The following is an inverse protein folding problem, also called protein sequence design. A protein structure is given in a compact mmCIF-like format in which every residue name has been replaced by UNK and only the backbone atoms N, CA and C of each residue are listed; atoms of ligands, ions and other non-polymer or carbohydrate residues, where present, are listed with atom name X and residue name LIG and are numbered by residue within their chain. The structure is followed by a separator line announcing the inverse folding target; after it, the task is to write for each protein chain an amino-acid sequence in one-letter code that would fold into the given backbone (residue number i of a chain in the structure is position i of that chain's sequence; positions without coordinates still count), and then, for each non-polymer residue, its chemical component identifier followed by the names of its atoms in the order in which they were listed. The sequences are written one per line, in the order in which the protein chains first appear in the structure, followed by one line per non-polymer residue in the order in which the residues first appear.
data_IF_105672231173
#
_entry.id   IF_105672231173
#
_cell.length_a   1.000
_cell.length_b   1.000
_cell.length_c   1.000
_cell.angle_alpha   90.00
_cell.angle_beta   90.00
_cell.angle_gamma   90.00
#
_symmetry.space_group_name_H-M   'P 1'
#
loop_
_entity.id
_entity.type
_entity.pdbx_description
1 polymer ?
#
# COMPACT_ATOMS: atom_id res chain seq x y z
N UNK A 1 31.21 -5.72 5.32
CA UNK A 1 31.06 -4.55 6.24
C UNK A 1 30.09 -4.07 5.63
N UNK A 2 28.56 -3.32 5.69
CA UNK A 2 27.55 -2.80 4.82
C UNK A 2 28.54 -1.52 4.43
N UNK A 3 28.23 -0.65 3.28
CA UNK A 3 29.25 0.66 2.84
C UNK A 3 28.25 1.19 3.27
N UNK A 4 28.85 2.69 3.59
CA UNK A 4 27.99 3.68 4.19
C UNK A 4 26.77 3.92 3.26
N UNK A 5 26.71 3.73 1.75
CA UNK A 5 25.86 3.90 0.58
C UNK A 5 24.24 2.48 1.38
N UNK A 6 25.25 1.43 1.52
CA UNK A 6 24.02 0.39 1.81
C UNK A 6 23.16 0.62 3.43
N UNK A 7 23.71 1.10 4.26
CA UNK A 7 23.64 1.50 5.44
C UNK A 7 22.27 2.65 5.48
N UNK A 8 22.59 3.63 3.96
CA UNK A 8 21.54 4.37 4.27
C UNK A 8 20.51 4.32 3.71
N UNK A 9 20.75 3.00 2.31
CA UNK A 9 19.23 2.19 1.63
C UNK A 9 19.01 1.45 2.99
N UNK A 10 18.88 0.86 3.45
CA UNK A 10 18.82 0.25 4.85
C UNK A 10 17.95 1.68 5.84
N UNK A 11 18.44 2.56 6.14
CA UNK A 11 17.61 3.27 6.89
C UNK A 11 16.34 3.60 6.36
N UNK A 12 16.75 4.10 4.60
CA UNK A 12 15.42 4.42 3.95
C UNK A 12 14.39 3.79 3.67
N UNK A 13 14.74 2.24 3.76
CA UNK A 13 13.82 1.07 3.42
C UNK A 13 12.95 0.72 4.88
N UNK A 14 13.97 0.76 6.12
CA UNK A 14 13.13 1.09 7.25
C UNK A 14 11.82 1.77 7.60
N UNK A 15 12.12 3.23 7.21
CA UNK A 15 11.53 4.60 7.57
C UNK A 15 11.13 5.06 5.92
N UNK A 16 10.09 4.62 5.54
CA UNK A 16 9.52 4.78 3.94
C UNK A 16 9.04 6.74 4.51
N UNK A 17 8.40 6.82 5.31
CA UNK A 17 7.82 7.91 6.34
C UNK A 17 8.98 9.02 5.80
N UNK A 18 10.39 8.82 6.06
CA UNK A 18 11.34 9.81 6.21
C UNK A 18 11.86 10.43 4.81
N UNK A 19 11.09 9.89 3.66
CA UNK A 19 11.17 10.63 2.10
C UNK A 19 9.56 11.27 1.94
N UNK A 20 10.16 12.58 2.32
CA UNK A 20 8.57 13.53 2.17
C UNK A 20 8.78 14.06 1.09
N UNK A 21 8.17 12.92 -0.28
CA UNK A 21 7.43 13.99 -1.56
C UNK A 21 6.66 12.32 -1.89
N UNK A 22 5.64 12.89 -2.98
CA UNK A 22 4.63 12.34 -3.58
C UNK A 22 5.12 11.16 -4.83
N UNK A 23 6.64 11.46 -4.46
CA UNK A 23 7.81 10.70 -5.51
C UNK A 23 8.34 9.70 -4.44
N UNK A 24 8.38 9.95 -3.75
CA UNK A 24 9.56 9.36 -3.16
C UNK A 24 9.60 7.86 -3.37
N UNK A 25 8.59 7.05 -3.28
CA UNK A 25 8.72 5.68 -3.27
C UNK A 25 9.17 5.57 -4.73
N UNK A 26 8.49 6.10 -5.84
CA UNK A 26 9.37 6.08 -7.65
C UNK A 26 10.93 6.64 -6.99
N UNK A 27 11.69 7.22 -6.34
CA UNK A 27 12.83 7.57 -6.28
C UNK A 27 13.65 6.02 -5.79
N UNK A 28 12.90 5.80 -4.24
CA UNK A 28 12.86 4.25 -3.80
C UNK A 28 13.20 3.30 -5.15
N UNK A 29 12.44 3.05 -6.14
CA UNK A 29 12.75 1.92 -6.76
C UNK A 29 13.60 2.04 -8.09
N UNK A 30 13.80 3.67 -8.61
CA UNK A 30 15.01 4.07 -9.09
C UNK A 30 16.46 3.69 -8.28
N UNK A 31 16.55 4.03 -6.97
CA UNK A 31 17.65 3.80 -6.41
C UNK A 31 17.67 2.27 -6.34
N UNK A 32 17.08 1.65 -5.62
CA UNK A 32 16.67 -0.21 -5.65
C UNK A 32 17.03 -0.87 -6.78
N UNK A 33 16.87 -0.48 -7.72
CA UNK A 33 17.30 -0.90 -9.35
C UNK A 33 18.68 -0.79 -9.50
N UNK A 34 19.44 0.76 -9.29
CA UNK A 34 20.15 0.70 -9.82
C UNK A 34 21.46 0.03 -8.76
N UNK A 35 21.44 -0.23 -7.31
CA UNK A 35 21.89 -0.73 -6.34
C UNK A 35 21.65 -1.81 -5.98
N UNK A 36 20.61 -2.87 -6.82
CA UNK A 36 20.31 -4.06 -6.67
C UNK A 36 19.71 -4.14 -5.16
N UNK A 37 18.98 -3.50 -4.74
CA UNK A 37 18.72 -3.28 -3.20
C UNK A 37 17.61 -3.94 -2.71
N UNK A 38 17.26 -4.84 -2.55
CA UNK A 38 16.02 -5.94 -2.16
C UNK A 38 15.05 -5.29 -1.40
N UNK A 39 15.10 -4.36 -0.13
CA UNK A 39 14.26 -4.53 0.54
C UNK A 39 14.01 -2.77 -0.01
N UNK A 40 14.65 -2.09 0.47
CA UNK A 40 13.65 -0.75 -0.90
C UNK A 40 13.15 -0.59 -2.20
N UNK A 41 13.68 -2.15 -2.88
CA UNK A 41 12.94 -2.25 -4.38
C UNK A 41 11.33 -2.61 -3.11
N UNK A 42 10.97 -3.59 -2.41
CA UNK A 42 10.37 -4.20 -1.73
C UNK A 42 9.03 -3.04 -1.01
N UNK A 43 9.95 -1.92 -0.42
CA UNK A 43 9.13 -1.05 0.31
C UNK A 43 8.48 -0.15 -0.82
N UNK A 44 8.71 0.12 -1.94
CA UNK A 44 8.65 0.73 -3.29
C UNK A 44 7.68 0.21 -3.45
N UNK A 45 7.77 -1.17 -4.20
CA UNK A 45 6.42 -1.86 -4.61
C UNK A 45 5.44 -1.58 -4.35
N UNK A 46 5.63 -1.94 -2.55
CA UNK A 46 4.53 -2.26 -1.27
C UNK A 46 3.53 -0.88 -1.24
N UNK A 47 4.47 0.41 -1.78
CA UNK A 47 3.56 1.84 -1.31
C UNK A 47 2.87 1.49 -2.64
N UNK A 48 3.71 1.47 -3.57
CA UNK A 48 3.21 1.85 -5.29
C UNK A 48 1.84 0.97 -5.00
N UNK A 49 1.40 -0.11 -4.62
CA UNK A 49 0.34 -1.02 -4.37
C UNK A 49 -0.31 -0.92 -4.43
N UNK A 50 -0.39 0.08 -3.06
CA UNK A 50 -1.41 0.13 -2.25
C UNK A 50 -1.76 1.94 -2.34
N UNK A 51 -1.35 2.57 -3.43
CA UNK A 51 -2.17 3.89 -3.81
C UNK A 51 -2.92 3.92 -4.65
N UNK A 52 -4.29 4.52 -4.44
CA UNK A 52 -5.69 4.59 -5.04
C UNK A 52 -5.61 5.19 -6.66
N UNK A 53 -4.94 6.38 -6.49
CA UNK A 53 -4.26 6.27 -7.95
C UNK A 53 -3.56 5.61 -8.63
N UNK A 54 -3.73 5.15 -10.24
CA UNK A 54 -2.63 4.23 -10.71
C UNK A 54 -1.22 5.03 -10.77
N UNK A 55 -0.34 4.46 -11.34
CA UNK A 55 1.23 4.77 -12.10
C UNK A 55 0.45 5.51 -13.24
N UNK A 56 1.37 7.38 -12.85
CA UNK A 56 0.67 8.07 -14.11
C UNK A 56 1.94 8.44 -15.16
N UNK A 57 1.35 8.77 -16.31
CA UNK A 57 2.14 9.13 -17.66
C UNK A 57 3.16 9.53 -17.10
N UNK A 58 3.36 11.19 -16.47
CA UNK A 58 4.24 11.67 -15.95
C UNK A 58 5.37 10.71 -14.62
N UNK A 59 5.01 9.81 -14.06
CA UNK A 59 5.74 9.10 -13.09
C UNK A 59 6.33 7.65 -14.02
N UNK A 60 5.73 7.28 -15.49
CA UNK A 60 6.29 6.38 -15.63
C UNK A 60 7.76 7.32 -16.56
N UNK A 61 7.49 8.41 -17.00
CA UNK A 61 8.99 9.27 -17.44
C UNK A 61 9.83 9.17 -16.30
N UNK A 62 10.01 9.04 -14.95
CA UNK A 62 10.37 9.00 -13.78
C UNK A 62 10.84 7.25 -14.01
N UNK A 63 10.51 6.59 -13.81
CA UNK A 63 10.34 5.25 -13.24
C UNK A 63 11.52 4.45 -14.71
N UNK A 64 10.89 4.43 -15.98
CA UNK A 64 11.16 3.99 -17.22
C UNK A 64 9.88 3.18 -17.17
N UNK A 65 9.99 2.38 -18.52
CA UNK A 65 8.74 1.40 -18.70
C UNK A 65 9.17 0.34 -18.16
N UNK A 66 10.37 -0.32 -18.39
CA UNK A 66 10.37 -1.37 -17.50
C UNK A 66 10.20 -1.21 -15.95
N UNK A 67 10.67 -0.59 -14.85
CA UNK A 67 9.97 -0.09 -13.23
C UNK A 67 8.03 0.11 -13.15
N UNK A 68 8.19 1.29 -14.26
CA UNK A 68 6.58 1.66 -14.54
C UNK A 68 5.99 0.26 -14.34
N UNK A 69 5.82 -0.79 -15.50
CA UNK A 69 5.24 -2.10 -15.87
C UNK A 69 5.39 -2.56 -14.83
N UNK A 70 6.39 -2.97 -14.09
CA UNK A 70 7.03 -3.73 -13.03
C UNK A 70 5.60 -3.51 -11.72
N UNK A 71 6.09 -2.07 -11.53
CA UNK A 71 4.94 -1.61 -10.62
C UNK A 71 3.59 -2.03 -10.20
N UNK A 72 3.13 -1.56 -11.98
CA UNK A 72 1.57 -2.03 -12.48
C UNK A 72 1.31 -3.22 -12.21
N UNK A 73 1.80 -3.70 -12.66
CA UNK A 73 1.98 -5.72 -12.72
C UNK A 73 1.68 -5.93 -10.84
N UNK A 74 2.61 -5.76 -10.26
CA UNK A 74 2.28 -6.27 -8.72
C UNK A 74 1.17 -5.11 -8.05
N UNK A 75 1.04 -3.77 -8.60
CA UNK A 75 -0.03 -3.47 -7.82
C UNK A 75 -1.31 -4.01 -8.55
N UNK A 76 -1.29 -4.47 -9.37
CA UNK A 76 -2.90 -5.10 -9.60
C UNK A 76 -2.76 -6.90 -9.13
N UNK A 77 -1.67 -7.31 -9.16
CA UNK A 77 -1.88 -8.47 -8.67
C UNK A 77 -2.19 -8.65 -7.21
N UNK A 78 -1.92 -7.52 -6.02
CA UNK A 78 -2.04 -7.79 -4.78
C UNK A 78 -3.75 -7.38 -5.02
N UNK A 79 -4.09 -6.21 -5.73
CA UNK A 79 -5.56 -5.39 -5.79
C UNK A 79 -6.08 -6.64 -5.96
N UNK A 80 -5.92 -7.78 -6.85
CA UNK A 80 -6.59 -8.52 -7.33
C UNK A 80 -6.87 -9.98 -6.46
N UNK A 81 -5.49 -10.48 -5.63
CA UNK A 81 -5.72 -11.22 -4.57
C UNK A 81 -6.85 -10.81 -4.04
N UNK A 82 -6.97 -8.90 -3.40
CA UNK A 82 -7.70 -8.63 -2.07
C UNK A 82 -9.19 -8.66 -2.36
N UNK A 83 -9.41 -8.53 -4.18
CA UNK A 83 -10.67 -8.31 -4.57
C UNK A 83 -11.07 -10.25 -4.29
N UNK A 84 -10.45 -11.01 -4.69
CA UNK A 84 -10.48 -12.34 -4.76
C UNK A 84 -11.65 -13.03 -3.28
N UNK A 85 -12.18 -13.22 -3.77
CA UNK A 85 -13.39 -14.41 -1.88
C UNK A 85 -12.36 -15.52 -1.57
N UNK A 86 -11.17 -15.02 -2.23
CA UNK A 86 -10.17 -15.47 -1.29
C UNK A 86 -9.13 -15.02 0.13
N UNK A 87 -9.60 -14.01 0.27
CA UNK A 87 -9.29 -13.24 1.99
C UNK A 87 -10.55 -13.00 2.80
N UNK A 88 -11.25 -14.06 3.00
CA UNK A 88 -12.39 -14.23 4.19
C UNK A 88 -11.87 -13.49 5.58
N UNK A 89 -10.61 -14.12 5.72
CA UNK A 89 -9.57 -13.75 6.58
C UNK A 89 -9.08 -12.15 7.15
N UNK A 90 -9.61 -11.52 5.89
CA UNK A 90 -9.39 -9.67 6.18
C UNK A 90 -10.26 -9.33 6.96
N UNK A 91 -11.06 -9.55 6.81
CA UNK A 91 -12.37 -8.81 7.07
C UNK A 91 -12.45 -9.26 8.61
N UNK A 92 -11.90 -10.59 9.44
CA UNK A 92 -11.54 -10.85 10.47
C UNK A 92 -10.58 -10.29 11.62
N UNK A 93 -9.48 -9.94 10.67
CA UNK A 93 -8.52 -9.37 11.47
C UNK A 93 -8.77 -7.82 11.33
N UNK A 94 -9.35 -7.01 10.97
CA UNK A 94 -10.10 -6.36 11.48
C UNK A 94 -10.26 -5.84 12.92
N UNK A 95 -9.54 -5.65 13.61
CA UNK A 95 -10.14 -5.29 15.46
C UNK A 95 -10.53 -4.33 15.42
N UNK A 96 -12.07 -3.67 15.73
CA UNK A 96 -12.68 -2.36 16.45
C UNK A 96 -11.93 -2.35 17.53
N UNK A 97 -11.91 -1.38 17.79
CA UNK A 97 -11.98 -0.58 19.28
C UNK A 97 -12.79 -1.72 20.55
N UNK A 98 -11.80 -1.46 21.26
CA UNK A 98 -12.06 -2.70 22.33
C UNK A 98 -13.33 -2.26 23.18
N UNK A 99 -13.54 -1.51 23.48
CA UNK A 99 -15.17 -0.96 24.29
C UNK A 99 -15.79 -0.71 22.70
N UNK A 100 -15.64 -1.35 21.27
CA UNK A 100 -16.88 -0.92 20.85
C UNK A 100 -17.85 -1.54 20.78
N UNK A 101 -19.45 -1.12 21.01
CA UNK A 101 -20.38 -1.41 21.29
C UNK A 101 -21.12 -2.44 20.37
N UNK A 102 -20.67 -2.20 19.18
CA UNK A 102 -21.05 -3.12 17.50
C UNK A 102 -19.78 -3.25 16.78
N UNK A 103 -19.26 -3.94 17.31
CA UNK A 103 -18.13 -4.64 16.77
C UNK A 103 -18.08 -5.25 15.53
N UNK A 104 -18.75 -5.97 15.06
CA UNK A 104 -19.17 -6.64 13.71
C UNK A 104 -19.48 -5.46 12.93
N UNK A 105 -20.49 -4.65 13.17
CA UNK A 105 -20.81 -3.66 12.31
C UNK A 105 -19.97 -2.72 11.74
N UNK A 106 -19.36 -2.38 13.05
CA UNK A 106 -17.86 -1.54 12.51
C UNK A 106 -16.67 -1.94 11.37
N UNK A 107 -16.31 -3.52 12.13
CA UNK A 107 -15.43 -4.38 11.08
C UNK A 107 -16.30 -4.20 9.87
N UNK A 108 -17.43 -4.58 9.53
CA UNK A 108 -18.20 -4.73 7.82
C UNK A 108 -18.36 -3.12 7.07
N UNK A 109 -18.19 -2.42 7.74
CA UNK A 109 -18.13 -0.84 7.91
C UNK A 109 -16.19 -0.60 7.35
N UNK A 110 -15.60 -0.94 7.85
CA UNK A 110 -14.06 -0.42 7.82
C UNK A 110 -14.12 -1.31 6.21
N UNK A 111 -14.48 -2.73 6.55
CA UNK A 111 -14.12 -3.60 5.13
C UNK A 111 -14.66 -2.67 4.00
N UNK A 112 -16.09 -2.43 3.83
CA UNK A 112 -16.73 -1.85 3.00
C UNK A 112 -15.94 -0.78 2.36
N UNK A 113 -15.21 0.25 3.33
CA UNK A 113 -14.68 1.51 2.81
C UNK A 113 -13.50 1.28 2.29
N UNK A 114 -12.29 0.35 2.60
CA UNK A 114 -11.31 -0.21 2.25
C UNK A 114 -11.63 -0.77 0.54
N UNK A 115 -12.65 -1.82 0.47
CA UNK A 115 -13.09 -2.22 -0.60
C UNK A 115 -13.09 -0.89 -1.56
N UNK A 116 -14.15 -0.21 -0.94
CA UNK A 116 -14.62 1.12 -1.86
C UNK A 116 -13.59 2.02 -2.30
N UNK A 117 -12.16 2.22 -1.70
CA UNK A 117 -11.30 2.79 -2.09
C UNK A 117 -10.36 1.45 -3.42
N UNK A 118 -10.54 0.24 -3.12
CA UNK A 118 -9.90 -0.35 -3.51
C UNK A 118 -10.72 -0.39 -5.11
N UNK A 119 -11.92 0.03 -5.24
CA UNK A 119 -12.65 -0.06 -6.57
C UNK A 119 -12.75 1.18 -7.45
N UNK A 120 -12.81 2.08 -6.47
CA UNK A 120 -13.23 3.83 -6.93
C UNK A 120 -12.35 4.09 -8.12
N UNK A 121 -13.07 4.95 -9.05
CA UNK A 121 -12.08 5.25 -10.86
C UNK A 121 -11.50 6.24 -9.91
N UNK A 122 -10.35 5.79 -10.91
CA UNK A 122 -9.19 7.21 -11.10
C UNK A 122 -10.01 8.72 -11.23
N UNK A 123 -11.29 8.61 -12.14
CA UNK A 123 -11.59 9.80 -12.59
C UNK A 123 -12.37 10.68 -10.93
N UNK A 124 -12.48 9.74 -10.72
CA UNK A 124 -13.01 10.56 -9.07
C UNK A 124 -12.74 10.93 -8.06
N UNK A 125 -11.10 10.67 -8.44
CA UNK A 125 -10.13 11.28 -7.32
C UNK A 125 -9.58 12.77 -7.85
N UNK A 126 -9.22 13.19 -7.09
CA UNK A 126 -7.97 14.62 -7.39
C UNK A 126 -7.09 14.38 -7.90
N UNK A 127 -6.38 14.79 -8.85
CA UNK A 127 -4.95 14.74 -9.89
C UNK A 127 -4.02 14.70 -8.37
N UNK A 128 -3.92 15.36 -7.49
CA UNK A 128 -3.42 15.50 -6.53
C UNK A 128 -3.68 14.38 -5.43
N UNK A 129 -4.20 13.25 -5.95
CA UNK A 129 -4.39 12.52 -4.58
C UNK A 129 -3.41 11.29 -4.56
N UNK A 130 -2.91 11.55 -3.36
CA UNK A 130 -1.39 10.63 -2.97
C UNK A 130 -2.38 9.61 -2.16
N UNK A 131 -3.47 9.29 -1.49
CA UNK A 131 -3.25 8.15 -0.58
C UNK A 131 -3.18 6.93 -1.08
N UNK A 132 -3.35 5.99 0.10
CA UNK A 132 -3.60 4.71 -0.08
C UNK A 132 -4.75 3.96 -0.23
N UNK A 133 -5.14 3.08 -0.40
CA UNK A 133 -6.45 1.96 0.24
C UNK A 133 -7.19 2.44 1.13
N UNK A 134 -6.04 2.13 2.47
CA UNK A 134 -6.46 2.24 3.69
C UNK A 134 -6.61 3.36 4.33
N UNK A 135 -6.29 4.37 3.76
CA UNK A 135 -6.62 5.83 4.19
C UNK A 135 -8.09 6.16 4.22
N UNK A 136 -8.93 5.88 4.89
CA UNK A 136 -10.31 6.11 5.19
C UNK A 136 -10.75 7.32 5.26
N UNK A 137 -11.54 7.87 4.62
CA UNK A 137 -11.82 9.39 4.37
C UNK A 137 -12.51 9.93 5.98
N UNK A 138 -11.95 11.13 6.22
CA UNK A 138 -12.89 11.92 7.60
C UNK A 138 -14.41 11.78 7.28
N UNK A 139 -14.59 11.70 8.28
CA UNK A 139 -16.03 11.81 8.94
C UNK A 139 -17.00 13.14 7.90
N UNK A 140 -17.51 13.22 6.94
CA UNK A 140 -18.55 14.21 6.74
C UNK A 140 -19.79 13.57 6.87
N UNK A 141 -19.88 13.23 8.34
CA UNK A 141 -21.32 12.84 9.37
C UNK A 141 -21.14 11.51 9.77
N UNK A 142 -22.66 10.34 9.98
CA UNK A 142 -22.22 9.77 10.61
C UNK A 142 -22.14 8.69 9.89
N UNK A 143 -20.59 8.47 9.75
CA UNK A 143 -20.01 7.20 8.56
C UNK A 143 -20.59 5.91 9.27
N UNK A 144 -21.50 5.54 10.33
CA UNK A 144 -21.69 4.73 10.79
C UNK A 144 -21.12 3.39 11.55
N UNK A 145 -19.51 3.85 11.98
CA UNK A 145 -18.99 3.62 12.80
C UNK A 145 -19.30 4.16 14.11
N UNK A 146 -19.27 3.38 15.40
CA UNK A 146 -19.19 4.10 16.71
C UNK A 146 -18.14 5.14 16.99
N UNK A 147 -18.46 5.76 18.04
CA UNK A 147 -17.66 6.74 17.94
C UNK A 147 -16.11 6.30 18.34
N UNK A 148 -16.16 5.59 19.13
CA UNK A 148 -15.15 4.72 19.76
C UNK A 148 -13.95 4.17 18.61
N UNK A 149 -14.91 3.68 17.54
CA UNK A 149 -14.22 3.00 16.44
C UNK A 149 -13.65 4.09 15.52
N UNK A 150 -14.50 5.21 15.38
CA UNK A 150 -14.04 6.28 14.38
C UNK A 150 -13.26 7.16 14.77
N UNK A 151 -12.96 7.55 16.54
CA UNK A 151 -11.48 8.62 16.87
C UNK A 151 -10.10 7.50 16.59
N UNK A 152 -9.95 6.04 16.47
CA UNK A 152 -9.36 5.30 16.06
C UNK A 152 -9.23 4.67 14.58
N UNK A 153 -10.13 4.80 13.73
CA UNK A 153 -10.24 5.35 12.35
C UNK A 153 -8.96 4.46 11.46
N UNK A 154 -7.88 5.63 11.74
CA UNK A 154 -6.70 5.63 10.78
C UNK A 154 -5.80 4.71 11.17
N UNK A 155 -5.64 3.73 12.75
CA UNK A 155 -4.90 3.13 13.64
C UNK A 155 -5.85 1.58 12.98
N UNK A 156 -7.01 1.15 12.90
CA UNK A 156 -7.34 0.19 12.83
C UNK A 156 -6.93 -0.20 11.44
N UNK A 157 -7.56 0.97 10.02
CA UNK A 157 -7.26 0.62 9.19
C UNK A 157 -4.91 0.12 8.67
N UNK A 158 -4.54 1.08 9.20
CA UNK A 158 -3.33 0.34 9.09
C UNK A 158 -2.86 -0.45 9.57
N UNK A 159 -3.55 -1.30 10.70
CA UNK A 159 -2.61 -2.46 10.94
C UNK A 159 -3.65 -3.39 10.18
N UNK A 160 -4.17 -3.55 9.30
CA UNK A 160 -4.56 -4.11 8.20
C UNK A 160 -3.75 -4.27 7.08
N UNK A 161 -2.78 -3.51 6.97
CA UNK A 161 -1.98 -3.00 5.95
C UNK A 161 -0.99 -4.08 6.78
N UNK A 162 -0.30 -3.46 7.35
CA UNK A 162 1.02 -3.99 8.39
C UNK A 162 1.03 -5.25 8.90
N UNK A 163 0.06 -6.12 9.21
CA UNK A 163 -0.39 -7.76 10.01
C UNK A 163 0.14 -8.35 8.69
N UNK A 164 -0.93 -9.21 8.49
CA UNK A 164 -0.69 -10.54 7.83
C UNK A 164 -0.85 -10.24 6.05
N UNK A 165 -1.41 -9.25 5.84
CA UNK A 165 -1.26 -8.62 4.10
C UNK A 165 -0.35 -8.51 3.43
N UNK A 166 0.43 -7.38 4.03
CA UNK A 166 2.33 -7.69 3.56
C UNK A 166 2.57 -8.78 3.66
N UNK A 167 2.69 -9.65 4.54
CA UNK A 167 3.27 -10.71 4.50
C UNK A 167 2.69 -11.56 3.80
N UNK A 168 1.55 -11.42 2.93
CA UNK A 168 0.80 -12.71 2.59
C UNK A 168 1.66 -11.94 1.18
N UNK A 169 1.53 -10.66 0.93
CA UNK A 169 1.31 -10.38 -0.45
C UNK A 169 3.24 -9.65 -0.57
N UNK A 170 3.85 -9.46 0.08
CA UNK A 170 4.94 -8.85 0.02
C UNK A 170 6.26 -10.08 0.01
N UNK A 171 5.87 -11.22 0.00
CA UNK A 171 7.25 -12.44 0.43
C UNK A 171 8.27 -12.42 -0.45
N UNK A 172 8.88 -13.09 -0.19
CA UNK A 172 10.18 -13.56 -0.78
C UNK A 172 9.95 -14.12 -2.77
N UNK A 173 8.35 -14.67 -3.20
CA UNK A 173 8.16 -14.83 -3.97
C UNK A 173 8.15 -13.98 -5.58
N UNK A 174 7.91 -12.56 -4.33
CA UNK A 174 7.25 -11.28 -5.35
C UNK A 174 8.94 -10.76 -5.55
N UNK A 175 10.01 -11.01 -4.59
CA UNK A 175 11.30 -10.32 -4.46
C UNK A 175 11.87 -11.28 -6.04
N UNK A 176 11.66 -12.89 -6.26
CA UNK A 176 12.01 -13.74 -7.57
C UNK A 176 11.72 -13.14 -8.29
N UNK A 177 10.30 -12.79 -8.58
CA UNK A 177 9.18 -12.39 -9.59
C UNK A 177 10.12 -11.20 -10.10
N UNK A 178 10.12 -9.97 -8.93
CA UNK A 178 10.42 -8.60 -9.39
C UNK A 178 12.48 -8.48 -10.05
N UNK A 179 13.01 -10.07 -9.66
CA UNK A 179 14.17 -10.12 -9.89
C UNK A 179 14.29 -10.47 -11.43
N UNK A 180 13.04 -11.29 -11.43
CA UNK A 180 13.54 -12.14 -12.94
C UNK A 180 12.62 -11.13 -13.98
N UNK A 181 12.09 -10.15 -13.45
CA UNK A 181 11.49 -9.78 -14.66
C UNK A 181 12.27 -8.88 -15.77
N UNK A 182 12.46 -8.66 -16.81
CA UNK A 182 13.00 -8.55 -18.24
C UNK A 182 13.78 -7.23 -17.98
N UNK A 183 15.00 -6.81 -18.22
CA UNK A 183 15.92 -5.84 -17.99
C UNK A 183 15.90 -5.08 -19.08
N UNK A 184 15.56 -5.39 -20.48
CA UNK A 184 15.53 -4.72 -22.10
C UNK A 184 15.26 -3.30 -21.56
#
# INVERSE_FOLDING_TARGET
MASTQGYILDQLASNPSSIPHTLGPLKMLQWAARTSHDDLMLEGLRILSWRRLPILPSEIQVLGDNLAARAMYIRERSRTLLLSRNMSWLEEDIQPHNLCPTRDTCRSKIFKMINHNLIISPRDLPSSDSSDIFQLPEPSGSNGLCSRCNSVRPEISRSIRRGKLDQKLFDSSLLEFARAWPTT
#
